data_IF_795131475347
#
_entry.id   IF_795131475347
#
_cell.length_a   1.000
_cell.length_b   1.000
_cell.length_c   1.000
_cell.angle_alpha   90.00
_cell.angle_beta   90.00
_cell.angle_gamma   90.00
#
_symmetry.space_group_name_H-M   'P 1'
#
loop_
_entity.id
_entity.type
_entity.pdbx_description
1 polymer ?
#
# COMPACT_ATOMS: atom_id res chain seq x y z
N UNK A 1 -10.36 -13.16 -5.51
CA UNK A 1 -9.85 -12.68 -4.57
C UNK A 1 -9.91 -10.83 -4.52
N UNK A 2 -10.21 -10.16 -3.73
CA UNK A 2 -10.55 -9.01 -3.46
C UNK A 2 -8.50 -8.56 -3.48
N UNK A 3 -8.90 -6.93 -4.70
CA UNK A 3 -7.51 -6.49 -5.11
C UNK A 3 -8.10 -5.61 -3.51
N UNK A 4 -6.75 -5.17 -2.91
CA UNK A 4 -6.69 -4.18 -1.78
C UNK A 4 -5.71 -2.95 -2.09
N UNK A 5 -6.06 -1.78 -2.06
CA UNK A 5 -5.19 -1.00 -1.79
C UNK A 5 -5.08 0.09 -0.72
N UNK A 6 -3.80 -0.14 -0.35
CA UNK A 6 -3.33 0.79 0.84
C UNK A 6 -3.00 2.14 0.97
N UNK A 7 -3.57 2.75 1.72
CA UNK A 7 -2.66 4.31 2.21
C UNK A 7 -2.05 3.86 3.13
N UNK A 8 -1.40 5.19 3.36
CA UNK A 8 -0.25 5.46 4.14
C UNK A 8 -0.39 5.25 5.81
N UNK A 9 -1.35 5.67 6.06
CA UNK A 9 -2.05 5.50 7.15
C UNK A 9 -2.20 3.97 7.85
N UNK A 10 -2.48 3.01 6.72
CA UNK A 10 -2.51 1.72 7.08
C UNK A 10 -0.84 1.45 7.07
N UNK A 11 -0.42 1.31 5.92
CA UNK A 11 1.24 1.20 6.24
C UNK A 11 1.69 1.20 7.42
N UNK A 12 1.70 2.50 7.91
CA UNK A 12 2.26 3.20 9.03
C UNK A 12 1.94 2.15 10.44
N UNK A 13 0.48 2.21 10.19
CA UNK A 13 0.11 1.04 11.85
C UNK A 13 0.66 -0.36 11.97
N UNK A 14 0.56 -0.57 10.63
CA UNK A 14 0.63 -2.58 9.99
C UNK A 14 2.43 -1.80 10.29
N UNK A 15 3.61 -1.34 10.04
CA UNK A 15 5.42 -1.18 10.89
C UNK A 15 5.16 -0.84 11.62
N UNK A 16 4.55 -0.30 12.84
CA UNK A 16 4.90 0.09 14.09
C UNK A 16 4.40 -0.92 14.59
N UNK A 17 2.92 -1.88 14.30
CA UNK A 17 2.99 -3.00 15.17
C UNK A 17 3.51 -4.43 14.82
N UNK A 18 4.72 -4.56 13.92
CA UNK A 18 5.28 -5.56 13.23
C UNK A 18 4.67 -6.60 12.22
N UNK A 19 3.09 -6.14 12.04
CA UNK A 19 2.50 -6.70 11.26
C UNK A 19 2.24 -6.94 10.13
N UNK A 20 3.08 -6.42 9.00
CA UNK A 20 3.02 -6.53 7.67
C UNK A 20 2.85 -8.14 7.33
N UNK A 21 3.27 -9.22 8.16
CA UNK A 21 2.78 -10.71 7.73
C UNK A 21 1.87 -10.75 8.09
N UNK A 22 0.67 -10.35 8.69
CA UNK A 22 -0.47 -10.44 9.01
C UNK A 22 -0.90 -10.34 7.60
N UNK A 23 -0.85 -8.96 7.42
CA UNK A 23 -1.25 -8.49 5.65
C UNK A 23 -1.11 -9.54 4.61
N UNK A 24 0.19 -10.29 4.66
CA UNK A 24 0.76 -10.87 4.02
C UNK A 24 -0.14 -12.29 4.11
N UNK A 25 -0.18 -12.76 5.24
CA UNK A 25 -0.76 -14.08 4.66
C UNK A 25 -2.33 -14.08 4.53
N UNK A 26 -3.14 -12.85 4.88
CA UNK A 26 -4.56 -12.74 4.00
C UNK A 26 -4.52 -12.63 2.83
N UNK A 27 -3.51 -11.26 2.32
CA UNK A 27 -3.66 -10.97 0.54
C UNK A 27 -3.15 -11.98 0.08
N UNK A 28 -1.88 -12.20 0.42
CA UNK A 28 -0.65 -12.74 -0.50
C UNK A 28 0.18 -11.42 -1.18
N UNK A 29 -0.59 -10.34 -1.21
CA UNK A 29 -0.43 -9.30 -2.14
C UNK A 29 -1.15 -7.90 -2.41
N UNK A 30 -0.43 -6.82 -2.27
CA UNK A 30 -1.76 -5.42 -1.85
C UNK A 30 -1.37 -4.58 -2.93
N UNK A 31 -1.32 -3.72 -3.43
CA UNK A 31 -1.59 -2.98 -4.34
C UNK A 31 -1.17 -1.51 -3.38
N UNK A 32 -0.11 -0.73 -3.87
CA UNK A 32 -0.18 0.61 -3.51
C UNK A 32 0.45 1.81 -4.35
N UNK A 33 0.31 3.46 -4.30
CA UNK A 33 0.69 3.86 -5.12
C UNK A 33 1.90 4.23 -4.76
N UNK A 34 2.80 4.97 -6.08
CA UNK A 34 3.91 5.88 -5.76
C UNK A 34 4.09 6.97 -4.56
N UNK A 35 2.92 7.79 -4.70
CA UNK A 35 2.83 8.81 -3.86
C UNK A 35 2.73 8.50 -2.11
N UNK A 36 1.85 7.48 -2.08
CA UNK A 36 2.00 6.67 -0.89
C UNK A 36 2.93 6.02 -0.08
N UNK A 37 3.56 5.07 -1.10
CA UNK A 37 5.04 4.85 -0.70
C UNK A 37 5.93 5.85 -0.23
N UNK A 38 6.38 6.84 -0.98
CA UNK A 38 6.62 8.10 -0.45
C UNK A 38 6.65 8.72 0.66
N UNK A 39 5.28 8.52 0.98
CA UNK A 39 4.62 9.12 2.24
C UNK A 39 5.02 8.35 3.40
N UNK A 40 5.21 6.86 3.23
CA UNK A 40 5.33 6.48 4.43
C UNK A 40 6.66 6.51 4.70
N UNK A 41 7.70 7.02 4.01
CA UNK A 41 8.96 7.07 3.91
C UNK A 41 10.51 6.22 4.75
N UNK A 42 9.71 5.14 4.41
CA UNK A 42 10.26 3.07 5.01
C UNK A 42 10.36 2.35 3.83
N UNK A 43 11.36 1.68 4.23
CA UNK A 43 11.18 0.43 3.03
C UNK A 43 9.77 -0.74 3.01
N UNK A 44 9.07 -0.98 1.79
CA UNK A 44 7.97 -1.84 1.45
C UNK A 44 8.91 -3.25 1.12
N UNK A 45 7.40 -4.46 1.85
CA UNK A 45 8.27 -5.46 1.31
C UNK A 45 7.71 -5.78 0.41
N UNK A 46 8.58 -6.60 -0.36
CA UNK A 46 8.86 -6.71 -2.05
C UNK A 46 7.02 -8.01 -2.35
N UNK A 47 6.13 -7.97 -1.59
CA UNK A 47 4.84 -8.54 -2.49
C UNK A 47 4.27 -7.33 -2.31
N UNK A 48 4.37 -6.36 -1.71
CA UNK A 48 3.56 -5.11 -1.94
C UNK A 48 3.96 -4.54 -2.89
N UNK A 49 2.60 -4.50 -4.02
CA UNK A 49 3.17 -4.06 -5.73
C UNK A 49 2.90 -2.21 -5.67
N UNK A 50 3.65 -1.21 -5.93
CA UNK A 50 3.58 -0.01 -6.02
C UNK A 50 3.19 -0.05 -7.77
N UNK A 51 2.12 0.39 -7.43
CA UNK A 51 1.84 1.04 -9.21
C UNK A 51 0.84 2.25 -9.49
N UNK A 52 1.48 2.82 -10.49
CA UNK A 52 0.94 4.08 -10.98
C UNK A 52 -0.17 4.60 -11.26
N UNK A 53 -1.29 4.76 -11.03
CA UNK A 53 -2.64 5.36 -11.56
C UNK A 53 -2.66 5.27 -13.17
N UNK A 54 -3.25 4.75 -13.81
CA UNK A 54 -3.59 5.59 -15.08
C UNK A 54 -4.32 6.09 -15.32
N UNK A 55 -5.62 6.39 -14.71
CA UNK A 55 -6.50 7.08 -14.88
C UNK A 55 -6.65 8.35 -13.91
N UNK A 56 -6.26 9.40 -14.12
CA UNK A 56 -6.38 10.87 -13.39
C UNK A 56 -7.49 11.54 -13.65
N UNK A 57 -8.35 11.03 -14.14
CA UNK A 57 -9.65 12.27 -14.44
C UNK A 57 -10.49 12.57 -12.84
N UNK A 58 -10.41 12.33 -11.73
CA UNK A 58 -10.48 12.63 -10.85
C UNK A 58 -8.88 13.39 -10.08
N UNK A 59 -8.69 14.64 -10.20
CA UNK A 59 -8.05 14.86 -9.68
C UNK A 59 -8.57 16.70 -9.60
N UNK A 60 -9.92 16.96 -9.81
CA UNK A 60 -10.02 18.79 -9.30
C UNK A 60 -11.52 17.92 -8.75
N UNK A 61 -11.73 18.05 -7.41
CA UNK A 61 -12.70 18.45 -6.44
C UNK A 61 -12.46 19.32 -5.61
#
# INVERSE_FOLDING_TARGET
MPSIISDSSCLIIFDKIEGFEILHSVYKQIYTTPEVAKEFRNELPGWIIIETVKDKSIKDL
#
